data_IF_789600030648
#
_entry.id   IF_789600030648
#
_cell.length_a   1.000
_cell.length_b   1.000
_cell.length_c   1.000
_cell.angle_alpha   90.00
_cell.angle_beta   90.00
_cell.angle_gamma   90.00
#
_symmetry.space_group_name_H-M   'P 1'
#
loop_
_entity.id
_entity.type
_entity.pdbx_description
1 polymer ?
#
# COMPACT_ATOMS: atom_id res chain seq x y z
N UNK A 1 60.08 5.64 20.36
CA UNK A 1 60.21 5.03 21.76
C UNK A 1 58.72 4.49 22.15
N UNK A 2 58.19 3.46 21.44
CA UNK A 2 57.17 2.21 22.50
C UNK A 2 56.89 1.17 21.53
N UNK A 3 58.03 0.42 22.25
CA UNK A 3 57.50 -1.15 22.33
C UNK A 3 56.87 -1.48 20.59
N UNK A 4 57.66 -2.78 20.34
CA UNK A 4 57.72 -3.81 19.19
C UNK A 4 56.58 -5.22 19.79
N UNK A 5 56.84 -6.06 19.01
CA UNK A 5 56.27 -7.62 19.15
C UNK A 5 54.76 -8.20 19.58
N UNK A 6 53.91 -8.99 18.88
CA UNK A 6 54.19 -10.15 18.01
C UNK A 6 53.31 -11.10 17.46
N UNK A 7 54.01 -11.59 16.54
CA UNK A 7 53.28 -12.47 15.05
C UNK A 7 51.80 -13.04 15.74
N UNK A 8 51.03 -13.17 15.03
CA UNK A 8 50.76 -14.46 14.83
C UNK A 8 49.89 -14.53 12.91
N UNK A 9 50.78 -15.52 12.15
CA UNK A 9 50.47 -16.18 11.00
C UNK A 9 48.38 -16.76 11.29
N UNK A 10 48.13 -16.03 10.25
CA UNK A 10 46.64 -16.84 10.02
C UNK A 10 46.26 -16.62 8.45
N UNK A 11 47.73 -16.72 7.55
CA UNK A 11 47.21 -17.16 5.90
C UNK A 11 47.22 -18.44 6.13
N UNK A 12 45.86 -19.21 5.75
CA UNK A 12 45.51 -20.23 5.05
C UNK A 12 44.53 -21.00 4.92
N UNK A 13 43.51 -21.62 4.67
CA UNK A 13 42.36 -22.46 4.13
C UNK A 13 41.33 -22.10 5.32
N UNK A 14 39.97 -21.48 4.69
CA UNK A 14 38.90 -22.62 4.66
C UNK A 14 38.34 -22.42 2.92
N UNK A 15 38.78 -23.21 2.71
CA UNK A 15 38.03 -23.89 1.56
C UNK A 15 36.88 -25.01 1.59
N UNK A 16 35.56 -24.13 2.11
CA UNK A 16 34.53 -25.16 1.60
C UNK A 16 33.54 -24.05 1.76
N UNK A 17 32.28 -24.12 0.10
CA UNK A 17 31.23 -23.90 -0.04
C UNK A 17 30.25 -24.52 0.28
N UNK A 18 29.31 -24.58 1.74
CA UNK A 18 28.24 -25.31 1.95
C UNK A 18 27.16 -24.62 2.48
N UNK A 19 25.99 -24.27 1.85
CA UNK A 19 24.86 -24.21 2.24
C UNK A 19 24.82 -23.35 3.75
N UNK A 20 24.74 -22.18 3.96
CA UNK A 20 23.74 -21.66 4.68
C UNK A 20 22.78 -20.44 4.44
N UNK A 21 21.19 -20.62 3.82
CA UNK A 21 20.39 -19.45 3.15
C UNK A 21 20.72 -17.85 3.80
N UNK A 22 20.57 -17.38 3.02
CA UNK A 22 20.70 -16.02 3.29
C UNK A 22 20.47 -15.53 1.88
N UNK A 23 19.13 -14.87 1.85
CA UNK A 23 18.74 -13.78 1.09
C UNK A 23 17.19 -13.28 1.54
N UNK A 24 16.92 -13.72 3.08
CA UNK A 24 15.76 -12.57 3.86
C UNK A 24 16.64 -11.73 4.68
N UNK A 25 17.04 -10.56 4.17
CA UNK A 25 17.15 -8.98 4.83
C UNK A 25 15.91 -8.43 5.58
N UNK A 26 15.14 -8.86 6.45
CA UNK A 26 13.90 -8.23 7.06
C UNK A 26 14.57 -7.06 7.69
N UNK A 27 14.94 -5.88 6.80
CA UNK A 27 15.12 -4.57 7.18
C UNK A 27 14.17 -4.00 7.23
N UNK A 28 13.38 -3.90 8.39
CA UNK A 28 12.19 -2.89 8.63
C UNK A 28 13.20 -1.61 8.68
N UNK A 29 13.47 -0.33 7.48
CA UNK A 29 13.12 0.30 7.11
C UNK A 29 12.18 1.11 6.19
N UNK A 30 10.85 1.07 6.56
CA UNK A 30 9.82 1.38 6.25
C UNK A 30 9.25 2.52 7.13
N UNK A 31 10.35 3.64 6.22
CA UNK A 31 10.10 5.15 5.44
C UNK A 31 8.70 5.30 5.86
N UNK A 32 7.80 5.71 6.28
CA UNK A 32 6.23 6.12 6.54
C UNK A 32 5.72 6.70 4.93
N UNK A 33 6.04 6.24 4.08
CA UNK A 33 6.03 7.29 2.65
C UNK A 33 4.39 7.01 2.68
N UNK A 34 3.86 8.01 3.08
CA UNK A 34 2.29 8.08 2.92
C UNK A 34 2.36 8.66 2.02
N UNK A 35 2.14 7.85 1.17
CA UNK A 35 1.66 8.32 -0.27
C UNK A 35 0.44 7.88 -0.93
N UNK A 36 -0.47 8.33 -1.95
CA UNK A 36 -1.85 8.05 -2.53
C UNK A 36 -1.25 6.71 -3.10
N UNK A 37 -2.36 5.78 -2.85
CA UNK A 37 -2.51 4.64 -3.58
C UNK A 37 -3.20 4.48 -4.10
N UNK A 38 -3.29 3.90 -5.64
CA UNK A 38 -4.22 3.30 -6.29
C UNK A 38 -5.08 2.07 -6.24
N UNK A 39 -6.40 1.68 -5.95
CA UNK A 39 -6.81 0.39 -5.98
C UNK A 39 -7.85 0.43 -6.60
N UNK A 40 -8.78 -0.54 -7.36
CA UNK A 40 -9.56 -0.76 -8.42
C UNK A 40 -10.20 -2.14 -7.88
N UNK A 41 -11.62 -1.50 -7.91
CA UNK A 41 -12.55 -2.47 -7.12
C UNK A 41 -13.54 -3.06 -8.04
N UNK A 42 -13.71 -4.04 -8.53
CA UNK A 42 -15.37 -4.39 -9.35
C UNK A 42 -15.75 -4.94 -8.09
N UNK A 43 -16.50 -4.56 -9.06
CA UNK A 43 -18.68 -4.26 -8.06
C UNK A 43 -19.56 -5.24 -9.11
N UNK A 44 -19.95 -6.16 -8.23
CA UNK A 44 -20.67 -7.55 -8.96
C UNK A 44 -22.40 -7.20 -8.86
N UNK A 45 -22.68 -6.38 -7.69
CA UNK A 45 -24.68 -5.98 -7.44
C UNK A 45 -24.95 -4.94 -7.52
N UNK A 46 -23.87 -3.67 -7.41
CA UNK A 46 -24.22 -2.50 -7.62
C UNK A 46 -23.73 -1.80 -8.57
N UNK A 47 -24.32 -1.03 -9.12
CA UNK A 47 -23.51 -0.14 -10.55
C UNK A 47 -22.59 0.78 -9.97
N UNK A 48 -21.30 0.89 -10.76
CA UNK A 48 -20.22 1.58 -10.14
C UNK A 48 -20.76 3.10 -10.53
N UNK A 49 -21.39 3.73 -11.02
CA UNK A 49 -22.05 5.13 -11.00
C UNK A 49 -22.48 4.88 -10.14
N UNK A 50 -23.57 4.77 -9.68
CA UNK A 50 -24.73 4.53 -8.69
C UNK A 50 -23.70 5.18 -7.26
N UNK A 51 -23.14 4.03 -6.73
CA UNK A 51 -22.16 3.76 -5.73
C UNK A 51 -21.04 5.04 -5.71
N UNK A 52 -20.17 5.65 -7.10
CA UNK A 52 -19.75 6.59 -6.93
C UNK A 52 -20.81 7.92 -6.64
N UNK A 53 -21.90 8.26 -7.01
CA UNK A 53 -22.61 9.30 -6.66
C UNK A 53 -23.08 9.17 -5.50
N UNK A 54 -23.27 7.95 -4.74
CA UNK A 54 -23.40 8.19 -3.30
C UNK A 54 -22.37 8.43 -2.46
N UNK A 55 -20.63 8.25 -2.53
CA UNK A 55 -20.02 8.40 -1.99
C UNK A 55 -19.44 10.13 -2.31
N UNK A 56 -19.89 10.68 -3.45
CA UNK A 56 -19.60 12.21 -3.30
C UNK A 56 -20.81 12.83 -2.50
N UNK A 57 -22.26 12.29 -2.50
CA UNK A 57 -22.67 12.91 -1.78
C UNK A 57 -22.54 13.23 -0.84
N UNK A 58 -21.85 11.80 -0.14
CA UNK A 58 -21.69 11.42 1.11
C UNK A 58 -20.43 12.44 1.76
N UNK A 59 -19.26 12.91 1.00
CA UNK A 59 -18.21 12.95 1.36
C UNK A 59 -17.56 14.54 0.73
N UNK A 60 -19.21 15.16 -0.04
CA UNK A 60 -19.29 16.21 -0.68
C UNK A 60 -17.69 17.06 -1.24
N UNK A 61 -17.46 18.52 -0.79
CA UNK A 61 -16.19 19.13 -0.97
C UNK A 61 -15.35 18.54 -0.17
N UNK A 62 -15.11 17.63 0.84
CA UNK A 62 -14.13 17.11 1.52
C UNK A 62 -13.12 16.00 0.66
N UNK A 63 -13.60 15.74 -0.52
CA UNK A 63 -12.88 15.31 -1.24
C UNK A 63 -11.70 15.61 -2.03
N UNK A 64 -11.64 17.43 -1.98
CA UNK A 64 -11.44 18.42 -2.87
C UNK A 64 -10.47 19.42 -2.22
N UNK A 65 -11.44 19.78 -1.06
CA UNK A 65 -11.02 21.07 -0.23
C UNK A 65 -10.42 20.42 1.32
N UNK A 66 -10.69 19.45 1.45
CA UNK A 66 -10.24 18.65 2.67
C UNK A 66 -8.62 19.05 3.12
N UNK A 67 -8.06 18.77 3.97
CA UNK A 67 -7.12 18.30 4.42
C UNK A 67 -6.16 17.43 3.45
N UNK A 68 -4.76 17.64 3.03
CA UNK A 68 -4.26 16.57 1.97
C UNK A 68 -4.98 15.06 2.67
N UNK A 69 -4.75 14.47 3.33
CA UNK A 69 -4.90 12.90 4.12
C UNK A 69 -6.46 12.78 3.97
N UNK A 70 -7.47 13.80 3.67
CA UNK A 70 -8.44 13.60 3.52
C UNK A 70 -8.79 13.45 2.32
N UNK A 71 -8.66 14.06 1.63
CA UNK A 71 -8.39 14.01 -0.07
C UNK A 71 -8.76 12.93 -0.87
N UNK A 72 -9.42 12.67 -1.91
CA UNK A 72 -9.75 10.95 -2.73
C UNK A 72 -10.35 11.76 -4.10
N UNK A 73 -9.77 10.64 -5.29
CA UNK A 73 -10.07 10.69 -6.37
C UNK A 73 -10.73 9.83 -6.82
N UNK A 74 -12.24 9.29 -7.15
CA UNK A 74 -12.56 8.29 -7.45
C UNK A 74 -13.11 8.40 -8.89
N UNK A 75 -12.75 7.12 -9.78
CA UNK A 75 -13.27 7.66 -11.41
C UNK A 75 -13.60 6.17 -11.66
N UNK A 76 -14.65 6.71 -12.56
CA UNK A 76 -15.29 5.41 -12.62
C UNK A 76 -15.29 4.51 -14.09
N UNK A 77 -14.82 2.94 -14.19
CA UNK A 77 -14.68 2.68 -15.63
C UNK A 77 -15.92 1.59 -15.83
N UNK A 78 -17.32 2.14 -16.29
CA UNK A 78 -18.14 1.71 -16.62
C UNK A 78 -18.65 0.43 -17.42
N UNK A 79 -17.07 -0.05 -18.51
CA UNK A 79 -17.00 -0.60 -19.21
C UNK A 79 -16.83 -2.55 -18.80
N UNK A 80 -16.42 -1.72 -16.96
CA UNK A 80 -15.85 -3.31 -16.36
C UNK A 80 -16.63 -3.21 -15.12
N UNK A 81 -17.89 -2.32 -14.91
CA UNK A 81 -18.43 -1.87 -13.74
C UNK A 81 -17.09 -2.00 -12.25
N UNK A 82 -16.19 -1.23 -13.06
CA UNK A 82 -15.18 -0.90 -11.51
C UNK A 82 -15.27 0.48 -11.00
N UNK A 83 -15.16 0.56 -9.88
CA UNK A 83 -14.05 1.88 -9.53
C UNK A 83 -12.55 2.28 -8.90
N UNK A 84 -12.24 3.21 -9.39
CA UNK A 84 -10.80 3.01 -9.58
C UNK A 84 -10.99 4.31 -8.17
N UNK A 85 -10.24 4.06 -7.09
CA UNK A 85 -9.96 4.88 -5.74
C UNK A 85 -8.30 5.03 -5.57
N UNK A 86 -8.38 6.54 -5.54
CA UNK A 86 -7.29 7.42 -5.63
C UNK A 86 -6.58 7.68 -4.48
N UNK A 87 -6.50 7.43 -3.03
CA UNK A 87 -6.47 8.38 -1.37
C UNK A 87 -5.41 7.92 -0.96
N UNK A 88 -5.05 8.30 0.49
CA UNK A 88 -4.11 8.35 1.39
C UNK A 88 -4.37 6.83 1.77
N UNK A 89 -3.50 6.00 2.67
CA UNK A 89 -3.59 4.99 2.50
C UNK A 89 -4.94 4.36 3.68
N UNK A 90 -5.02 5.51 4.81
CA UNK A 90 -6.01 4.83 5.79
C UNK A 90 -7.52 5.63 5.28
N UNK A 91 -7.32 6.62 4.55
CA UNK A 91 -8.58 6.99 3.89
C UNK A 91 -9.40 5.99 2.94
N UNK A 92 -8.10 5.28 2.02
CA UNK A 92 -8.36 4.12 1.21
C UNK A 92 -8.86 2.86 1.78
N UNK A 93 -8.50 2.52 3.12
CA UNK A 93 -9.00 1.76 3.57
C UNK A 93 -10.82 1.95 4.21
N UNK A 94 -10.65 3.07 4.52
CA UNK A 94 -12.32 3.43 5.03
C UNK A 94 -13.14 3.39 3.44
N UNK A 95 -12.99 3.58 2.40
CA UNK A 95 -13.34 3.76 1.29
C UNK A 95 -13.94 2.43 0.51
N UNK A 96 -12.80 1.51 0.95
CA UNK A 96 -12.89 0.31 0.32
C UNK A 96 -13.76 -0.44 1.19
N UNK A 97 -13.70 -0.15 2.59
CA UNK A 97 -14.84 -1.26 3.20
C UNK A 97 -16.22 -0.73 3.35
N UNK A 98 -16.55 0.75 2.99
CA UNK A 98 -17.30 1.16 2.64
C UNK A 98 -18.26 0.99 1.11
N UNK A 99 -17.62 1.07 0.02
CA UNK A 99 -17.56 0.29 -1.14
C UNK A 99 -18.54 -1.07 -0.80
N UNK A 100 -17.59 -2.54 -0.15
CA UNK A 100 -17.91 -3.36 -0.32
C UNK A 100 -19.27 -3.77 0.65
N UNK A 101 -19.34 -2.84 1.89
CA UNK A 101 -20.76 -2.78 2.41
C UNK A 101 -22.10 -1.96 1.53
N UNK A 102 -21.80 -1.35 0.20
CA UNK A 102 -22.97 -1.03 -0.76
C UNK A 102 -22.81 -1.83 -2.02
N UNK A 103 -21.58 -2.64 -1.98
CA UNK A 103 -21.85 -3.72 -2.92
C UNK A 103 -22.50 -4.81 -2.52
N UNK A 104 -23.68 -5.07 -1.89
CA UNK A 104 -24.13 -6.04 -1.06
C UNK A 104 -25.60 -6.42 -1.72
N UNK A 105 -25.50 -7.49 -1.89
CA UNK A 105 -26.63 -8.23 -2.90
C UNK A 105 -28.43 -7.53 -1.84
N UNK A 106 -28.90 -6.58 -2.95
CA UNK A 106 -30.26 -6.54 -2.48
C UNK A 106 -31.43 -7.04 -2.16
N UNK A 107 -31.49 -7.10 -0.73
CA UNK A 107 -32.27 -7.94 -0.26
C UNK A 107 -33.80 -7.91 -0.95
#
# INVERSE_FOLDING_TARGET
MRHASVLSVCTLLCVAPLFVGCSSPERMEEELVIERRVEVVALEFAEAEDIATLIRDLYGESATLGAPAERFELRIDARTNSLIVRAWPGRLDELLKLIDQLDAPAK
#
